data_IF_029787542110
#
_entry.id   IF_029787542110
#
_cell.length_a   1.000
_cell.length_b   1.000
_cell.length_c   1.000
_cell.angle_alpha   90.00
_cell.angle_beta   90.00
_cell.angle_gamma   90.00
#
_symmetry.space_group_name_H-M   'P 1'
#
loop_
_entity.id
_entity.type
_entity.pdbx_description
1 polymer ?
#
# COMPACT_ATOMS: atom_id res chain seq x y z
N UNK A 1 -3.61 -6.09 -42.93
CA UNK A 1 -3.38 -5.13 -42.68
C UNK A 1 -3.22 -4.76 -40.98
N UNK A 2 -3.27 -5.61 -40.42
CA UNK A 2 -3.09 -5.70 -38.69
C UNK A 2 -1.43 -5.97 -38.60
N UNK A 3 -1.24 -6.39 -39.76
CA UNK A 3 0.87 -7.05 -39.38
C UNK A 3 1.41 -6.11 -39.41
N UNK A 4 1.07 -4.93 -40.55
CA UNK A 4 2.27 -3.86 -40.86
C UNK A 4 2.36 -2.68 -39.77
N UNK A 5 1.41 -2.49 -38.48
CA UNK A 5 1.67 -1.88 -37.41
C UNK A 5 2.69 -2.60 -36.44
N UNK A 6 2.20 -3.32 -36.44
CA UNK A 6 3.73 -4.35 -35.00
C UNK A 6 4.90 -4.23 -35.84
N UNK A 7 5.19 -4.52 -36.63
CA UNK A 7 6.63 -3.99 -37.15
C UNK A 7 7.27 -2.83 -37.14
N UNK A 8 6.57 -1.70 -36.86
CA UNK A 8 7.14 -0.31 -36.47
C UNK A 8 7.54 0.07 -35.59
N UNK A 9 7.08 -0.37 -34.58
CA UNK A 9 7.35 0.19 -32.86
C UNK A 9 8.46 -0.89 -32.41
N UNK A 10 8.83 -2.36 -32.81
CA UNK A 10 9.93 -2.78 -32.41
C UNK A 10 11.30 -2.61 -33.12
N UNK A 11 11.47 -1.86 -34.24
CA UNK A 11 12.30 -1.20 -34.27
C UNK A 11 13.32 0.25 -33.96
N UNK A 12 12.40 0.73 -32.73
CA UNK A 12 12.76 1.98 -31.93
C UNK A 12 13.45 1.73 -30.27
N UNK A 13 12.80 0.31 -30.04
CA UNK A 13 13.34 -0.14 -28.76
C UNK A 13 15.01 -0.31 -28.46
N UNK A 14 16.29 -0.01 -28.33
CA UNK A 14 17.25 -0.71 -28.06
C UNK A 14 17.50 -1.86 -27.65
N UNK A 15 16.99 -2.18 -26.38
CA UNK A 15 16.83 -3.31 -25.73
C UNK A 15 16.08 -4.71 -26.41
N UNK A 16 14.79 -4.10 -27.51
CA UNK A 16 14.26 -5.37 -28.00
C UNK A 16 15.22 -5.68 -29.28
N UNK A 17 16.11 -4.44 -30.02
CA UNK A 17 17.20 -4.89 -30.43
C UNK A 17 17.99 -5.71 -29.68
N UNK A 18 18.62 -6.00 -28.45
CA UNK A 18 19.59 -6.07 -28.12
C UNK A 18 19.07 -7.43 -27.23
N UNK A 19 17.81 -8.00 -27.35
CA UNK A 19 17.26 -9.09 -26.87
C UNK A 19 16.12 -10.05 -27.44
N UNK A 20 16.10 -9.87 -29.26
CA UNK A 20 14.53 -10.46 -30.00
C UNK A 20 14.05 -11.76 -29.31
N UNK A 21 14.61 -12.08 -28.56
CA UNK A 21 14.33 -13.64 -27.96
C UNK A 21 13.92 -13.60 -26.56
N UNK A 22 13.92 -12.88 -25.83
CA UNK A 22 13.69 -12.93 -24.33
C UNK A 22 12.16 -12.13 -23.93
N UNK A 23 11.61 -11.33 -24.95
CA UNK A 23 10.36 -10.95 -24.10
C UNK A 23 9.62 -11.58 -25.76
N UNK A 24 8.14 -11.84 -24.41
CA UNK A 24 7.12 -13.05 -24.92
C UNK A 24 6.44 -12.08 -26.31
N UNK A 25 6.64 -10.87 -25.90
CA UNK A 25 5.52 -9.89 -27.31
C UNK A 25 6.48 -9.92 -28.41
N UNK A 26 7.50 -10.06 -28.57
CA UNK A 26 8.14 -10.66 -29.80
C UNK A 26 8.15 -11.78 -30.13
N UNK A 27 7.79 -13.06 -29.86
CA UNK A 27 7.55 -14.47 -29.78
C UNK A 27 6.31 -14.90 -30.17
N UNK A 28 6.06 -16.03 -31.28
CA UNK A 28 5.08 -16.93 -31.71
C UNK A 28 4.34 -17.50 -30.36
N UNK A 29 3.16 -17.65 -30.62
CA UNK A 29 2.08 -18.07 -29.43
C UNK A 29 2.80 -19.14 -28.68
N UNK A 30 2.90 -20.22 -30.01
CA UNK A 30 3.37 -21.56 -29.35
C UNK A 30 4.82 -22.07 -28.95
N UNK A 31 5.81 -21.03 -28.67
CA UNK A 31 6.64 -21.27 -28.19
C UNK A 31 7.13 -22.28 -26.81
N UNK A 32 7.86 -22.85 -26.57
CA UNK A 32 8.22 -23.33 -25.25
C UNK A 32 8.15 -22.61 -24.11
N UNK A 33 9.05 -21.69 -24.35
CA UNK A 33 9.38 -20.26 -23.42
C UNK A 33 8.00 -19.87 -23.17
N UNK A 34 7.17 -19.64 -23.86
CA UNK A 34 5.64 -19.22 -23.83
C UNK A 34 5.06 -19.92 -22.92
N UNK A 35 4.95 -21.52 -23.20
CA UNK A 35 3.73 -22.09 -22.41
C UNK A 35 5.04 -22.66 -20.89
N UNK A 36 5.72 -22.22 -20.68
CA UNK A 36 6.09 -22.37 -18.91
C UNK A 36 6.16 -21.08 -18.48
N UNK A 37 5.76 -19.61 -19.12
CA UNK A 37 5.50 -18.59 -18.18
C UNK A 37 3.77 -18.70 -17.78
N UNK A 38 3.37 -19.07 -18.85
CA UNK A 38 1.60 -20.08 -18.72
C UNK A 38 1.52 -20.72 -17.45
N UNK A 39 2.30 -21.80 -17.68
CA UNK A 39 2.17 -22.72 -16.62
C UNK A 39 2.64 -22.06 -15.21
N UNK A 40 3.23 -20.83 -14.80
CA UNK A 40 3.99 -20.16 -14.17
C UNK A 40 2.85 -19.15 -13.42
N UNK A 41 1.80 -18.72 -14.65
CA UNK A 41 0.95 -18.13 -14.48
C UNK A 41 -0.63 -18.70 -13.52
N UNK A 42 -0.32 -20.07 -14.29
CA UNK A 42 -1.29 -20.98 -13.96
C UNK A 42 -1.11 -21.35 -12.29
N UNK A 43 0.47 -21.44 -11.83
CA UNK A 43 0.95 -21.97 -10.61
C UNK A 43 0.48 -20.89 -9.58
N UNK A 44 0.76 -20.02 -10.01
CA UNK A 44 0.95 -18.56 -9.49
C UNK A 44 -0.75 -18.07 -9.15
N UNK A 45 -1.81 -18.50 -10.00
CA UNK A 45 -3.14 -18.44 -9.72
C UNK A 45 -4.18 -19.43 -9.13
N UNK A 46 -3.29 -20.73 -8.77
CA UNK A 46 -4.14 -21.55 -8.11
C UNK A 46 -3.26 -21.34 -6.39
N UNK A 47 -2.10 -21.17 -6.68
CA UNK A 47 -1.33 -20.20 -5.05
C UNK A 47 -2.35 -19.18 -4.41
N UNK A 48 -3.53 -18.41 -5.67
CA UNK A 48 -3.87 -17.22 -5.39
C UNK A 48 -5.66 -17.87 -5.24
N UNK A 49 -5.71 -19.01 -5.61
CA UNK A 49 -7.22 -19.32 -4.75
C UNK A 49 -7.41 -20.12 -3.33
N UNK A 50 -6.03 -20.44 -3.23
CA UNK A 50 -6.12 -20.54 -1.44
C UNK A 50 -6.00 -19.36 -0.68
N UNK A 51 -5.28 -17.95 -0.83
CA UNK A 51 -5.24 -16.97 -0.11
C UNK A 51 -5.13 -15.64 -1.75
N UNK A 52 -5.59 -15.05 -0.91
CA UNK A 52 -6.15 -13.34 -1.57
C UNK A 52 -4.69 -12.62 -1.77
N UNK A 53 -3.98 -13.49 -2.63
CA UNK A 53 -2.57 -12.97 -3.14
C UNK A 53 -2.76 -12.04 -4.52
N UNK A 54 -2.34 -10.64 -4.47
CA UNK A 54 -2.73 -9.53 -5.11
C UNK A 54 -1.25 -9.20 -5.31
N UNK A 55 -0.51 -9.25 -4.82
CA UNK A 55 0.87 -8.10 -4.85
C UNK A 55 2.04 -9.13 -4.61
N UNK A 56 3.15 -9.59 -5.69
CA UNK A 56 3.97 -10.36 -5.62
C UNK A 56 5.24 -10.03 -5.89
N UNK A 57 6.15 -10.28 -5.37
CA UNK A 57 7.56 -9.72 -5.00
C UNK A 57 8.47 -10.40 -6.20
N UNK A 58 9.31 -10.29 -6.74
CA UNK A 58 9.96 -11.08 -7.79
C UNK A 58 11.53 -10.31 -7.33
N UNK A 59 11.98 -11.30 -6.71
CA UNK A 59 13.75 -11.27 -6.71
C UNK A 59 14.29 -12.49 -7.04
N UNK A 60 15.73 -12.40 -6.38
CA UNK A 60 16.64 -13.74 -6.88
C UNK A 60 17.73 -13.68 -5.76
N UNK A 61 18.58 -14.33 -5.62
CA UNK A 61 19.21 -14.69 -4.67
C UNK A 61 20.40 -13.89 -5.08
N UNK A 62 21.21 -13.93 -6.59
CA UNK A 62 21.80 -13.15 -6.98
C UNK A 62 21.58 -12.03 -7.92
N UNK A 63 22.89 -11.37 -8.68
CA UNK A 63 22.58 -10.58 -10.05
C UNK A 63 22.72 -11.39 -10.91
N UNK A 64 21.94 -10.98 -12.18
CA UNK A 64 21.95 -11.06 -13.60
C UNK A 64 21.31 -12.63 -13.26
N UNK A 65 20.36 -12.87 -12.32
CA UNK A 65 19.40 -14.07 -12.53
C UNK A 65 18.70 -14.19 -13.30
N UNK A 66 17.64 -13.05 -14.33
CA UNK A 66 16.57 -12.51 -15.03
C UNK A 66 15.39 -11.99 -14.17
N UNK A 67 15.58 -11.97 -13.26
CA UNK A 67 14.07 -10.79 -12.56
C UNK A 67 13.55 -10.44 -13.22
N UNK A 68 14.28 -9.32 -13.86
CA UNK A 68 13.37 -8.23 -14.21
C UNK A 68 12.51 -8.98 -15.44
N UNK A 69 13.05 -9.78 -16.26
CA UNK A 69 12.72 -10.87 -18.15
C UNK A 69 11.51 -11.10 -17.22
N UNK A 70 11.75 -12.13 -15.76
CA UNK A 70 10.65 -12.94 -15.88
C UNK A 70 9.43 -12.16 -15.17
N UNK A 71 9.98 -10.90 -14.48
CA UNK A 71 8.64 -10.44 -14.12
C UNK A 71 7.95 -9.21 -15.51
N UNK A 72 8.64 -8.65 -16.09
CA UNK A 72 8.12 -8.63 -17.67
C UNK A 72 7.18 -9.95 -18.00
N UNK A 73 7.83 -10.96 -18.54
CA UNK A 73 7.22 -12.14 -19.39
C UNK A 73 5.74 -12.45 -18.81
N UNK A 74 6.04 -12.52 -16.92
CA UNK A 74 4.61 -12.86 -16.04
C UNK A 74 3.89 -12.02 -16.35
N UNK A 75 4.12 -10.42 -15.99
CA UNK A 75 3.35 -9.57 -16.44
C UNK A 75 2.33 -9.67 -17.73
N UNK A 76 3.37 -9.69 -18.74
CA UNK A 76 2.58 -10.04 -19.90
C UNK A 76 1.55 -11.20 -20.14
N UNK A 77 2.21 -12.04 -19.66
CA UNK A 77 1.32 -13.24 -19.73
C UNK A 77 -0.03 -13.33 -18.61
N UNK A 78 0.01 -12.33 -17.78
CA UNK A 78 -0.92 -12.40 -16.85
C UNK A 78 -2.30 -10.88 -17.40
N UNK A 79 -1.41 -10.46 -18.20
CA UNK A 79 -2.20 -9.55 -18.61
C UNK A 79 -3.10 -9.90 -20.31
N UNK A 80 -2.81 -10.89 -20.69
CA UNK A 80 -2.98 -11.45 -21.60
C UNK A 80 -4.27 -12.74 -21.62
N UNK A 81 -4.83 -12.77 -20.10
CA UNK A 81 -5.81 -13.63 -19.37
C UNK A 81 -7.02 -12.26 -18.74
N UNK A 82 -6.89 -10.93 -19.23
CA UNK A 82 -7.88 -9.77 -19.51
C UNK A 82 -7.88 -9.10 -18.21
N UNK A 83 -6.82 -9.39 -17.25
CA UNK A 83 -6.30 -9.07 -15.57
C UNK A 83 -5.81 -7.68 -15.98
N UNK A 84 -5.88 -7.03 -15.17
CA UNK A 84 -5.40 -5.51 -14.96
C UNK A 84 -4.05 -5.61 -14.08
N UNK A 85 -2.86 -5.84 -15.19
CA UNK A 85 -1.78 -6.08 -14.09
C UNK A 85 -0.77 -4.69 -13.75
N UNK A 86 -0.07 -4.63 -12.70
CA UNK A 86 0.64 -3.17 -12.55
C UNK A 86 1.81 -3.92 -12.48
N UNK A 87 3.09 -3.52 -12.91
CA UNK A 87 4.72 -3.55 -12.60
C UNK A 87 5.50 -2.41 -12.15
N UNK A 88 5.76 -2.54 -10.84
CA UNK A 88 6.33 -1.68 -9.93
C UNK A 88 7.82 -1.92 -10.08
N UNK A 89 8.36 -0.85 -10.44
CA UNK A 89 9.83 -0.72 -10.56
C UNK A 89 10.61 -0.46 -8.92
N UNK A 90 11.21 -1.39 -8.20
CA UNK A 90 11.48 -1.47 -6.89
C UNK A 90 13.05 -1.46 -7.06
N UNK A 91 13.38 -2.17 -7.86
CA UNK A 91 14.83 -1.48 -8.01
C UNK A 91 15.53 -0.36 -8.21
N UNK A 92 15.20 0.22 -7.26
CA UNK A 92 15.80 1.50 -6.77
C UNK A 92 17.32 1.79 -7.24
N UNK A 93 18.37 1.07 -7.21
CA UNK A 93 19.60 0.96 -7.24
C UNK A 93 20.13 0.76 -9.15
N UNK A 94 19.31 -0.25 -9.50
CA UNK A 94 19.80 -0.37 -10.77
C UNK A 94 18.06 -0.48 -11.91
N UNK A 95 17.55 0.42 -11.67
CA UNK A 95 16.21 0.43 -12.64
C UNK A 95 16.34 0.03 -14.13
N UNK A 96 15.85 -0.70 -14.48
CA UNK A 96 15.56 -1.58 -16.00
C UNK A 96 14.31 -1.60 -16.57
N UNK A 97 12.85 -1.37 -15.35
CA UNK A 97 11.80 -1.68 -16.20
C UNK A 97 11.28 -0.43 -17.38
N UNK A 98 11.77 0.52 -16.84
CA UNK A 98 10.92 1.85 -17.62
C UNK A 98 11.77 1.31 -19.42
N UNK A 99 12.78 0.67 -19.40
CA UNK A 99 13.73 0.69 -20.94
C UNK A 99 13.21 -0.61 -20.96
N UNK A 100 12.92 -1.50 -20.00
CA UNK A 100 11.79 -2.50 -21.25
C UNK A 100 10.40 -2.56 -21.42
N UNK A 101 9.67 -1.83 -20.86
CA UNK A 101 8.02 -1.48 -21.49
C UNK A 101 8.11 -0.42 -21.89
N UNK A 102 9.24 0.07 -22.94
CA UNK A 102 9.16 1.39 -23.45
C UNK A 102 8.40 2.43 -22.55
N UNK A 103 8.68 2.61 -21.61
CA UNK A 103 7.97 3.66 -20.53
C UNK A 103 8.79 4.71 -20.94
N UNK A 104 7.91 5.96 -20.70
CA UNK A 104 9.01 7.49 -20.56
C UNK A 104 9.48 7.37 -19.38
N UNK A 105 11.12 8.12 -19.52
CA UNK A 105 11.48 8.20 -18.28
C UNK A 105 10.55 9.27 -17.55
N UNK A 106 10.11 8.85 -16.67
CA UNK A 106 9.51 9.66 -16.15
C UNK A 106 9.51 9.47 -14.17
N UNK A 107 8.99 10.59 -13.51
CA UNK A 107 8.73 10.61 -12.33
C UNK A 107 8.12 9.29 -11.87
N UNK A 108 8.62 8.46 -10.77
CA UNK A 108 7.86 6.92 -10.39
C UNK A 108 7.61 6.93 -8.94
N UNK A 109 8.30 6.06 -8.51
CA UNK A 109 7.90 5.54 -7.06
C UNK A 109 8.95 6.44 -6.25
N UNK A 110 10.48 6.64 -6.54
CA UNK A 110 10.35 7.84 -5.81
C UNK A 110 10.04 9.06 -5.63
N UNK A 111 9.52 9.91 -6.34
CA UNK A 111 9.20 11.08 -6.66
C UNK A 111 7.55 10.97 -5.40
N UNK A 112 6.97 9.65 -5.86
CA UNK A 112 5.83 9.26 -5.14
C UNK A 112 6.10 9.69 -3.57
N UNK A 113 7.13 8.68 -3.01
CA UNK A 113 7.23 8.57 -1.42
C UNK A 113 8.20 9.38 -1.48
N UNK A 114 9.26 10.38 -1.63
CA UNK A 114 9.55 11.45 -1.47
C UNK A 114 8.67 12.67 -1.87
N UNK A 115 7.78 13.25 -2.87
CA UNK A 115 7.39 14.50 -2.36
C UNK A 115 5.91 14.47 -2.39
N UNK A 116 5.13 13.38 -2.82
CA UNK A 116 3.42 13.54 -2.68
C UNK A 116 3.37 13.52 -1.39
N UNK A 117 3.99 12.23 -0.50
CA UNK A 117 3.47 11.78 0.54
C UNK A 117 3.73 12.90 1.81
N UNK A 118 5.05 13.66 0.96
CA UNK A 118 5.45 14.87 1.91
C UNK A 118 4.93 15.95 1.54
N UNK A 119 4.21 16.14 0.70
CA UNK A 119 3.09 17.83 0.93
C UNK A 119 2.87 18.36 1.92
N UNK A 120 3.14 19.46 1.67
CA UNK A 120 2.45 20.70 3.01
C UNK A 120 1.33 20.37 3.02
N UNK A 121 0.98 20.18 4.68
CA UNK A 121 -0.68 19.94 5.03
C UNK A 121 -0.89 21.10 6.10
N UNK A 122 0.18 22.31 6.05
CA UNK A 122 -0.44 23.23 6.89
C UNK A 122 -1.40 23.95 6.81
N UNK A 123 -1.77 24.17 5.45
CA UNK A 123 -3.39 24.76 5.06
C UNK A 123 -3.38 24.30 4.11
N UNK A 124 -4.65 24.65 3.69
CA UNK A 124 -5.28 24.01 2.39
C UNK A 124 -6.93 24.30 2.30
N UNK A 125 -7.30 23.77 1.09
CA UNK A 125 -8.84 23.44 0.91
C UNK A 125 -9.28 21.97 0.28
N UNK A 126 -10.18 21.40 1.41
CA UNK A 126 -10.54 20.11 1.47
C UNK A 126 -10.90 19.75 -0.39
N UNK A 127 -11.46 20.57 -1.16
CA UNK A 127 -11.74 20.47 -2.79
C UNK A 127 -10.35 19.77 -3.20
N UNK A 128 -9.11 19.99 -2.70
CA UNK A 128 -8.34 19.30 -3.03
C UNK A 128 -7.35 18.07 -2.34
N UNK A 129 -7.82 18.14 -1.08
CA UNK A 129 -7.21 17.05 -0.05
C UNK A 129 -8.85 16.67 0.69
N UNK A 130 -9.01 15.92 0.07
CA UNK A 130 -9.89 14.84 1.09
C UNK A 130 -9.40 14.61 2.42
N UNK A 131 -10.49 14.67 3.55
CA UNK A 131 -9.59 14.34 4.54
C UNK A 131 -9.32 13.49 4.78
N UNK A 132 -9.20 11.99 4.40
CA UNK A 132 -8.58 10.96 4.22
C UNK A 132 -7.25 11.29 3.51
N UNK A 133 -7.21 12.16 2.73
CA UNK A 133 -5.57 12.18 2.29
C UNK A 133 -5.10 12.98 3.43
N UNK A 134 -5.64 13.48 4.53
CA UNK A 134 -5.05 14.60 5.38
C UNK A 134 -4.48 13.87 6.45
N UNK A 135 -5.48 12.72 6.86
CA UNK A 135 -5.30 11.79 7.80
C UNK A 135 -4.34 10.63 7.32
N UNK A 136 -4.27 10.85 6.29
CA UNK A 136 -3.14 9.37 5.60
C UNK A 136 -1.82 10.31 5.84
N UNK A 137 -1.66 11.38 5.28
CA UNK A 137 -0.82 12.19 5.48
C UNK A 137 0.05 12.61 6.43
N UNK A 138 -0.84 12.76 7.45
CA UNK A 138 -0.71 12.95 8.98
C UNK A 138 -0.04 11.79 9.99
N UNK A 139 -0.59 10.79 9.46
CA UNK A 139 -0.40 9.06 9.66
C UNK A 139 0.79 8.86 9.14
N UNK A 140 1.29 9.07 7.90
CA UNK A 140 2.98 8.53 6.93
C UNK A 140 4.11 9.42 7.05
N UNK A 141 3.41 10.99 7.15
CA UNK A 141 4.70 11.65 7.55
C UNK A 141 5.00 11.86 9.25
N UNK A 142 3.94 11.01 10.39
CA UNK A 142 4.16 11.13 12.38
C UNK A 142 4.14 12.21 12.51
N UNK A 143 3.21 13.09 11.93
CA UNK A 143 3.15 14.75 12.59
C UNK A 143 2.43 14.37 13.93
N UNK A 144 2.96 15.10 14.99
CA UNK A 144 2.54 15.95 16.31
C UNK A 144 1.81 17.35 15.85
N UNK A 145 0.43 17.10 16.40
CA UNK A 145 0.07 18.61 16.10
C UNK A 145 -1.73 18.26 16.58
N UNK A 146 -2.07 19.79 15.49
CA UNK A 146 -3.81 19.53 15.42
C UNK A 146 -4.15 19.86 13.92
N UNK A 147 -4.39 19.12 13.61
CA UNK A 147 -5.51 19.43 12.51
C UNK A 147 -7.31 20.09 12.46
N UNK A 148 -7.04 21.24 12.83
CA UNK A 148 -8.24 21.93 12.31
C UNK A 148 -9.17 21.81 10.65
N UNK A 149 -10.39 21.31 10.95
CA UNK A 149 -11.32 20.98 9.67
C UNK A 149 -12.16 22.57 9.73
N UNK A 150 -12.83 23.05 9.33
CA UNK A 150 -13.70 24.02 8.85
C UNK A 150 -14.53 24.10 7.66
N UNK A 151 -15.57 23.78 7.82
CA UNK A 151 -16.55 23.74 6.74
C UNK A 151 -17.58 25.19 6.38
N UNK A 152 -17.44 26.08 7.34
CA UNK A 152 -18.30 26.94 7.59
C UNK A 152 -19.33 26.86 8.17
N UNK A 153 -19.64 25.75 8.55
CA UNK A 153 -21.07 25.44 9.05
C UNK A 153 -20.87 24.34 10.53
N UNK A 154 -19.44 23.20 10.16
CA UNK A 154 -19.12 22.51 11.52
C UNK A 154 -17.54 22.55 11.43
N UNK A 155 -16.81 22.29 12.48
CA UNK A 155 -15.79 23.15 13.26
C UNK A 155 -15.16 21.83 13.51
N UNK A 156 -13.75 20.83 13.29
CA UNK A 156 -13.34 20.06 13.97
C UNK A 156 -11.99 20.07 14.09
N UNK A 157 -11.44 19.62 15.19
CA UNK A 157 -10.41 20.07 15.67
C UNK A 157 -9.51 18.26 16.09
N UNK A 158 -8.59 18.05 15.16
CA UNK A 158 -8.22 16.48 15.57
C UNK A 158 -7.05 16.55 15.97
N UNK A 159 -5.97 15.98 16.90
CA UNK A 159 -5.32 15.66 17.86
C UNK A 159 -4.69 14.54 17.10
N UNK A 160 -3.32 14.64 16.75
CA UNK A 160 -2.57 13.49 16.50
C UNK A 160 -1.16 13.81 17.32
N UNK A 161 -0.50 12.47 17.53
CA UNK A 161 0.54 12.15 18.39
C UNK A 161 1.52 10.58 17.22
N UNK A 162 2.43 11.09 16.82
CA UNK A 162 2.93 10.22 15.98
C UNK A 162 2.03 9.60 14.77
N UNK A 163 1.76 10.94 14.23
CA UNK A 163 0.82 10.62 13.13
C UNK A 163 -0.57 9.48 13.69
N UNK A 164 -0.76 9.47 14.85
CA UNK A 164 -1.99 8.84 15.33
C UNK A 164 -3.03 9.82 15.64
N UNK A 165 -4.04 9.41 15.60
CA UNK A 165 -5.69 10.22 16.19
C UNK A 165 -5.64 9.89 17.88
N UNK A 166 -5.40 10.78 18.65
CA UNK A 166 -5.44 11.04 20.01
C UNK A 166 -6.69 11.80 20.19
N UNK A 167 -7.12 12.52 19.82
CA UNK A 167 -8.51 13.58 20.26
C UNK A 167 -9.18 13.81 18.80
N UNK A 168 -10.43 14.05 19.02
CA UNK A 168 -11.21 14.36 18.15
C UNK A 168 -12.49 15.38 18.32
N UNK A 169 -12.57 16.65 18.64
CA UNK A 169 -13.27 17.88 18.95
C UNK A 169 -14.25 18.44 17.73
N UNK A 170 -15.38 18.17 18.10
CA UNK A 170 -16.43 19.07 17.32
C UNK A 170 -16.47 20.16 17.77
N UNK A 171 -15.96 21.29 17.48
CA UNK A 171 -15.91 23.00 18.25
C UNK A 171 -17.29 23.30 18.39
N UNK A 172 -18.11 23.56 17.10
CA UNK A 172 -19.08 23.62 16.82
C UNK A 172 -20.83 22.83 16.51
N UNK A 173 -20.20 21.91 17.71
CA UNK A 173 -21.42 20.97 18.06
C UNK A 173 -22.75 21.66 18.34
N UNK A 174 -24.03 20.93 17.89
CA UNK A 174 -25.41 21.91 18.57
C UNK A 174 -24.92 21.42 20.15
N UNK A 175 -25.75 22.53 20.73
CA UNK A 175 -25.90 21.94 22.00
C UNK A 175 -26.87 20.43 23.03
N UNK A 176 -27.71 20.35 21.59
CA UNK A 176 -28.82 19.10 22.50
C UNK A 176 -27.65 17.81 22.28
N UNK A 177 -26.12 18.17 20.79
CA UNK A 177 -25.53 16.47 21.04
C UNK A 177 -24.39 17.31 21.64
N UNK A 178 -24.44 17.92 22.68
CA UNK A 178 -23.13 18.02 23.72
C UNK A 178 -23.19 16.96 24.83
N UNK A 179 -22.00 16.25 24.96
CA UNK A 179 -22.08 15.14 26.06
C UNK A 179 -22.99 15.72 27.30
N UNK A 180 -23.07 16.79 27.66
CA UNK A 180 -23.38 16.82 29.22
C UNK A 180 -24.83 16.56 28.53
N UNK A 181 -25.85 17.42 27.21
CA UNK A 181 -27.01 16.86 27.11
C UNK A 181 -27.17 15.79 26.62
N UNK A 182 -26.41 14.91 26.12
CA UNK A 182 -26.88 13.47 25.70
C UNK A 182 -26.65 12.90 27.37
N UNK A 183 -26.02 12.67 28.08
CA UNK A 183 -26.18 12.66 29.05
C UNK A 183 -27.46 12.51 30.34
N UNK A 184 -27.81 14.24 29.90
CA UNK A 184 -28.81 14.28 30.77
C UNK A 184 -30.19 13.81 30.13
N UNK A 185 -30.21 13.72 28.07
CA UNK A 185 -31.26 13.12 28.16
C UNK A 185 -31.26 11.29 28.23
N UNK A 186 -30.46 10.92 28.47
CA UNK A 186 -30.25 9.21 28.66
C UNK A 186 -30.43 8.93 30.15
N UNK A 187 -30.65 9.73 30.87
CA UNK A 187 -30.67 10.11 32.62
C UNK A 187 -29.55 9.30 33.46
N UNK A 188 -28.65 9.41 32.52
CA UNK A 188 -27.48 8.88 33.45
C UNK A 188 -27.15 10.36 33.92
N UNK A 189 -27.22 11.62 34.02
CA UNK A 189 -27.17 12.23 34.68
C UNK A 189 -28.06 13.56 34.87
N UNK A 190 -28.12 14.16 36.21
CA UNK A 190 -29.15 14.51 36.67
C UNK A 190 -29.11 16.32 35.70
N UNK A 191 -29.39 17.47 35.30
CA UNK A 191 -29.75 18.27 35.06
C UNK A 191 -28.97 19.47 36.15
N UNK A 192 -29.13 18.95 37.69
CA UNK A 192 -28.15 19.58 38.32
C UNK A 192 -26.72 19.42 38.15
N UNK A 193 -26.77 18.05 38.24
CA UNK A 193 -25.33 17.81 38.26
C UNK A 193 -24.37 18.38 37.24
N UNK A 194 -25.11 17.91 35.70
CA UNK A 194 -24.45 19.11 34.51
C UNK A 194 -24.30 20.01 34.81
N UNK A 195 -24.88 20.66 35.35
CA UNK A 195 -24.69 22.12 35.66
C UNK A 195 -23.89 22.56 36.64
N UNK A 196 -23.94 21.58 37.69
CA UNK A 196 -22.06 21.68 38.60
C UNK A 196 -20.75 21.50 37.93
N UNK A 197 -21.20 20.32 36.97
CA UNK A 197 -19.74 19.90 36.16
C UNK A 197 -19.59 20.63 35.12
N UNK A 198 -20.13 21.36 34.45
CA UNK A 198 -19.80 22.51 33.39
C UNK A 198 -19.41 23.63 34.28
N UNK A 199 -19.81 23.83 35.69
CA UNK A 199 -19.79 25.23 35.97
C UNK A 199 -17.88 24.66 36.83
N UNK A 200 -17.80 23.68 37.31
CA UNK A 200 -16.51 23.41 37.72
C UNK A 200 -15.42 23.34 36.37
N UNK A 201 -15.27 22.38 35.14
CA UNK A 201 -14.94 22.38 33.89
C UNK A 201 -14.67 24.03 33.44
N UNK A 202 -15.18 24.92 33.89
CA UNK A 202 -15.13 26.46 33.40
C UNK A 202 -13.77 26.65 34.34
N UNK A 203 -14.14 26.51 35.48
CA UNK A 203 -12.64 27.14 36.48
C UNK A 203 -11.80 26.40 36.47
N UNK A 204 -11.64 25.01 36.39
CA UNK A 204 -10.50 24.34 36.05
C UNK A 204 -9.88 24.03 34.87
N UNK A 205 -10.43 24.19 33.66
CA UNK A 205 -10.32 23.88 32.38
C UNK A 205 -9.99 22.41 31.54
N UNK A 206 -10.30 21.28 32.68
CA UNK A 206 -10.23 19.89 32.30
C UNK A 206 -11.61 19.41 31.65
N UNK A 207 -11.06 18.23 30.97
CA UNK A 207 -12.43 17.84 30.24
C UNK A 207 -13.33 17.32 30.88
N UNK A 208 -14.22 17.52 30.41
CA UNK A 208 -15.83 17.29 31.00
C UNK A 208 -15.90 15.89 31.68
N UNK A 209 -15.51 14.67 30.80
CA UNK A 209 -15.46 13.59 30.84
C UNK A 209 -14.43 13.38 32.20
N UNK A 210 -13.69 13.66 32.68
CA UNK A 210 -13.11 13.85 34.01
C UNK A 210 -14.07 14.22 35.54
N UNK A 211 -14.05 15.73 35.10
CA UNK A 211 -14.85 16.76 35.86
C UNK A 211 -16.05 15.47 36.41
N UNK A 212 -16.59 14.69 35.80
CA UNK A 212 -17.77 14.07 35.82
C UNK A 212 -17.38 12.90 36.48
N UNK A 213 -16.62 12.28 36.23
CA UNK A 213 -15.68 10.80 37.03
C UNK A 213 -14.92 10.94 38.01
N UNK A 214 -14.28 12.44 38.10
CA UNK A 214 -13.77 12.80 39.75
C UNK A 214 -14.72 13.38 41.02
N UNK A 215 -15.48 13.91 40.49
CA UNK A 215 -16.32 14.15 40.76
C UNK A 215 -17.55 13.03 41.63
N UNK A 216 -17.46 11.98 41.09
CA UNK A 216 -18.06 10.78 41.44
C UNK A 216 -19.86 10.99 41.05
N UNK A 217 -20.23 11.56 40.10
CA UNK A 217 -21.49 12.05 39.52
C UNK A 217 -21.61 11.00 38.58
N UNK A 218 -20.79 10.53 37.81
CA UNK A 218 -20.74 9.32 36.78
C UNK A 218 -19.66 8.45 36.19
N UNK A 219 -19.81 6.89 36.64
CA UNK A 219 -19.00 6.01 36.40
C UNK A 219 -18.13 5.50 35.24
N UNK A 220 -16.65 5.60 35.25
CA UNK A 220 -16.26 5.76 33.74
C UNK A 220 -16.85 4.59 32.80
N UNK A 221 -17.35 3.54 33.31
CA UNK A 221 -18.02 2.56 32.71
C UNK A 221 -19.26 3.21 31.72
N UNK A 222 -20.20 3.90 32.88
CA UNK A 222 -21.91 4.58 32.17
C UNK A 222 -21.09 5.41 30.88
N UNK A 223 -19.96 6.59 31.13
CA UNK A 223 -19.40 7.44 30.52
C UNK A 223 -18.92 6.65 29.02
N UNK A 224 -18.37 5.38 28.75
CA UNK A 224 -18.18 4.85 27.62
C UNK A 224 -18.94 4.82 26.23
N UNK A 225 -20.21 4.29 26.46
CA UNK A 225 -21.54 4.32 25.79
C UNK A 225 -21.42 5.95 24.95
N UNK A 226 -21.45 6.91 25.84
CA UNK A 226 -21.67 8.01 25.44
C UNK A 226 -20.95 8.39 24.38
N UNK A 227 -19.04 8.42 25.08
CA UNK A 227 -18.41 8.96 24.51
C UNK A 227 -17.64 8.52 23.06
N UNK A 228 -18.55 7.26 22.90
CA UNK A 228 -18.12 6.33 21.55
C UNK A 228 -19.06 7.03 20.64
N UNK A 229 -20.07 7.20 20.97
CA UNK A 229 -21.44 7.83 20.38
C UNK A 229 -20.89 9.36 19.53
N UNK A 230 -20.29 10.06 20.51
CA UNK A 230 -19.89 11.13 20.45
C UNK A 230 -18.62 11.33 19.66
N UNK A 231 -17.80 10.91 19.63
CA UNK A 231 -16.71 10.31 19.13
C UNK A 231 -16.86 9.97 17.22
N UNK A 232 -17.94 8.72 17.37
CA UNK A 232 -18.64 8.53 16.14
C UNK A 232 -19.79 9.21 15.04
N UNK A 233 -19.88 10.03 16.18
CA UNK A 233 -20.74 11.52 15.17
C UNK A 233 -19.74 12.26 14.62
N UNK A 234 -18.81 12.97 15.27
CA UNK A 234 -17.63 13.86 15.11
C UNK A 234 -16.97 12.93 13.90
N UNK A 235 -16.42 11.81 14.04
CA UNK A 235 -16.31 10.60 12.23
C UNK A 235 -17.19 11.25 11.29
N UNK A 236 -18.63 11.09 11.62
CA UNK A 236 -19.73 11.18 10.43
C UNK A 236 -19.49 12.58 9.84
N UNK A 237 -19.59 13.76 10.73
CA UNK A 237 -19.41 15.33 10.34
C UNK A 237 -18.26 15.20 9.10
N UNK A 238 -16.98 14.52 10.02
CA UNK A 238 -15.55 14.80 9.13
C UNK A 238 -15.85 14.59 7.73
N UNK A 239 -16.35 12.64 7.29
CA UNK A 239 -16.46 12.56 6.92
C UNK A 239 -17.50 12.67 5.58
N UNK A 240 -18.31 13.69 5.65
CA UNK A 240 -19.47 14.64 5.09
C UNK A 240 -18.57 15.90 4.64
N UNK A 241 -17.68 16.11 5.36
CA UNK A 241 -16.67 17.11 4.75
C UNK A 241 -16.04 17.39 3.23
N UNK A 242 -16.87 17.78 2.30
CA UNK A 242 -16.66 17.91 0.85
C UNK A 242 -15.89 19.01 0.75
N UNK A 243 -15.80 19.95 1.39
CA UNK A 243 -15.34 21.55 0.96
C UNK A 243 -15.30 21.94 2.12
N UNK A 244 -14.42 23.12 2.20
CA UNK A 244 -13.71 24.10 3.48
C UNK A 244 -12.22 24.34 3.16
N UNK A 245 -11.64 24.55 4.50
CA UNK A 245 -10.42 24.86 4.62
C UNK A 245 -10.05 23.81 5.95
N UNK A 246 -8.52 23.75 5.95
CA UNK A 246 -7.96 22.56 6.65
C UNK A 246 -6.80 23.69 7.22
N UNK A 247 -6.12 23.54 8.49
CA UNK A 247 -5.18 23.97 9.18
C UNK A 247 -4.46 23.08 10.02
N UNK A 248 -2.89 22.56 9.76
CA UNK A 248 -2.57 21.84 10.54
C UNK A 248 -1.30 22.48 11.54
N UNK A 249 -1.63 22.91 12.76
CA UNK A 249 -0.23 23.28 13.32
C UNK A 249 0.23 21.86 14.55
N UNK A 250 1.66 22.10 14.38
CA UNK A 250 2.59 21.32 15.31
C UNK A 250 2.54 21.65 16.87
N UNK A 251 2.26 20.87 17.87
CA UNK A 251 2.19 20.94 18.68
C UNK A 251 3.10 20.29 19.51
N UNK A 252 3.87 21.13 20.60
CA UNK A 252 4.79 20.55 21.42
C UNK A 252 4.49 18.86 22.05
N UNK A 253 5.55 18.23 22.46
CA UNK A 253 5.62 16.62 22.87
C UNK A 253 4.85 17.17 24.52
N UNK A 254 5.30 18.10 25.06
CA UNK A 254 4.48 18.50 26.53
C UNK A 254 3.34 18.64 26.30
N UNK A 255 2.49 18.71 24.97
CA UNK A 255 1.12 18.65 25.30
C UNK A 255 0.38 16.84 25.11
N UNK A 256 0.91 16.23 25.15
CA UNK A 256 0.73 14.83 24.99
C UNK A 256 1.20 13.86 26.52
N UNK A 257 2.25 14.98 27.35
CA UNK A 257 2.43 14.35 28.59
C UNK A 257 1.43 13.58 29.37
N UNK A 258 0.73 13.65 29.69
CA UNK A 258 -0.72 12.86 30.26
C UNK A 258 -0.91 10.98 29.52
N UNK A 259 -1.12 10.67 30.64
CA UNK A 259 -1.46 9.19 30.61
C UNK A 259 -3.10 9.38 29.79
N UNK A 260 -2.84 9.73 28.92
CA UNK A 260 -4.10 9.45 27.77
C UNK A 260 -4.04 8.22 26.52
N UNK A 261 -3.46 7.19 27.19
CA UNK A 261 -4.01 5.82 26.81
C UNK A 261 -5.15 5.95 26.20
N UNK A 262 -4.96 5.59 24.75
CA UNK A 262 -6.42 5.87 23.93
C UNK A 262 -7.53 4.75 24.45
N UNK A 263 -8.26 5.48 25.25
CA UNK A 263 -8.90 4.59 26.15
C UNK A 263 -9.87 3.35 25.45
N UNK A 264 -10.19 4.14 24.38
CA UNK A 264 -11.60 3.83 23.70
C UNK A 264 -11.21 3.10 22.26
N UNK A 265 -9.34 2.97 21.52
CA UNK A 265 -8.84 2.30 20.52
C UNK A 265 -9.80 3.38 19.41
N UNK A 266 -9.70 4.85 19.83
CA UNK A 266 -10.29 6.11 18.73
C UNK A 266 -9.20 5.82 17.26
N UNK A 267 -7.97 5.25 17.74
CA UNK A 267 -7.47 4.99 16.51
C UNK A 267 -7.70 3.59 15.65
N UNK A 268 -8.13 2.87 16.27
CA UNK A 268 -8.49 1.45 15.54
C UNK A 268 -10.49 1.23 15.28
N UNK A 269 -11.01 2.00 15.51
CA UNK A 269 -12.16 2.66 15.44
C UNK A 269 -12.34 3.56 14.15
N UNK A 270 -11.25 4.40 13.76
CA UNK A 270 -11.01 5.31 12.74
C UNK A 270 -10.87 4.11 11.72
N UNK A 271 -9.01 3.54 11.95
CA UNK A 271 -8.96 2.42 11.31
C UNK A 271 -10.02 1.71 10.62
N UNK A 272 -10.62 1.01 11.30
CA UNK A 272 -12.06 0.14 10.88
C UNK A 272 -12.70 0.93 9.46
N UNK A 273 -13.02 1.88 10.14
CA UNK A 273 -13.82 3.25 9.13
C UNK A 273 -13.12 3.41 7.99
N UNK A 274 -12.04 3.93 8.00
CA UNK A 274 -11.23 4.01 6.47
C UNK A 274 -11.33 2.81 5.75
N UNK A 275 -11.22 1.25 6.17
CA UNK A 275 -11.25 0.43 5.43
C UNK A 275 -12.33 0.16 4.12
N UNK A 276 -13.78 1.14 4.66
CA UNK A 276 -14.72 0.84 4.25
C UNK A 276 -15.08 2.09 3.16
N UNK A 277 -14.26 3.01 3.03
CA UNK A 277 -14.73 4.03 2.04
C UNK A 277 -13.66 4.63 1.55
N UNK A 278 -12.33 4.52 1.80
CA UNK A 278 -10.88 5.29 1.13
C UNK A 278 -11.32 6.48 0.24
N UNK A 279 -11.78 7.42 0.37
CA UNK A 279 -11.64 8.39 -1.12
C UNK A 279 -10.16 9.14 -0.61
N UNK A 280 -9.36 8.73 -1.39
CA UNK A 280 -7.99 9.72 -1.57
C UNK A 280 -8.06 10.46 -2.81
N UNK A 281 -8.12 11.51 -2.63
CA UNK A 281 -8.09 12.87 -3.92
C UNK A 281 -7.29 13.09 -4.04
N UNK A 282 -6.36 13.68 -3.45
CA UNK A 282 -5.13 14.40 -3.42
C UNK A 282 -4.23 12.83 -4.01
N UNK A 283 -4.04 12.04 -3.07
CA UNK A 283 -3.29 10.80 -3.31
C UNK A 283 -3.46 10.14 -4.62
N UNK A 284 -4.37 9.87 -4.75
CA UNK A 284 -4.71 9.12 -5.97
C UNK A 284 -4.85 9.90 -7.29
N UNK A 285 -5.46 11.19 -7.45
CA UNK A 285 -4.78 12.16 -8.30
C UNK A 285 -2.87 11.70 -8.64
N UNK A 286 -1.79 12.23 -7.29
CA UNK A 286 -0.68 11.92 -7.98
C UNK A 286 -0.48 10.57 -8.23
N UNK A 287 -0.71 9.53 -7.64
CA UNK A 287 -0.33 7.70 -7.70
C UNK A 287 -0.90 8.14 -9.29
N UNK A 288 -2.01 8.59 -9.64
CA UNK A 288 -2.67 7.79 -11.16
C UNK A 288 -1.71 8.31 -12.42
N UNK A 289 -1.63 9.54 -12.10
CA UNK A 289 -0.44 10.30 -13.15
C UNK A 289 0.86 9.59 -12.85
N UNK A 290 1.18 9.17 -12.44
CA UNK A 290 2.74 8.27 -12.51
C UNK A 290 2.55 6.80 -13.00
N UNK A 291 1.44 6.48 -12.95
CA UNK A 291 1.12 5.21 -13.54
C UNK A 291 1.17 5.04 -15.46
N UNK A 292 2.17 4.64 -15.84
CA UNK A 292 2.40 4.47 -17.66
C UNK A 292 1.72 3.34 -18.23
N UNK A 293 0.50 3.58 -19.37
CA UNK A 293 -0.03 2.80 -19.89
C UNK A 293 1.38 2.15 -20.57
N UNK A 294 1.25 0.84 -20.52
CA UNK A 294 2.15 -0.05 -22.07
C UNK A 294 1.57 0.23 -23.12
N UNK A 295 2.29 -0.40 -24.13
CA UNK A 295 1.88 -0.72 -25.78
C UNK A 295 1.41 -1.99 -25.68
N UNK A 296 1.10 -2.89 -24.69
CA UNK A 296 0.53 -4.02 -24.16
C UNK A 296 -1.30 -3.39 -23.15
N UNK A 297 -2.00 -4.05 -23.79
CA UNK A 297 -3.74 -3.93 -23.82
C UNK A 297 -3.53 -4.45 -21.55
N UNK A 298 -4.17 -3.67 -20.95
CA UNK A 298 -4.18 -4.01 -19.57
C UNK A 298 -3.04 -4.04 -18.71
N UNK A 299 -1.44 -3.63 -18.93
CA UNK A 299 -0.31 -3.57 -18.61
C UNK A 299 -0.14 -2.46 -18.59
N UNK A 300 0.50 -2.45 -17.29
CA UNK A 300 0.46 -0.77 -16.29
C UNK A 300 2.05 -0.89 -15.76
N UNK A 301 2.75 0.46 -15.99
CA UNK A 301 3.84 0.46 -14.95
C UNK A 301 4.10 1.45 -14.39
N UNK A 302 4.35 1.12 -13.21
CA UNK A 302 4.68 2.34 -12.07
C UNK A 302 6.73 2.43 -12.18
N UNK A 303 7.06 3.54 -12.99
CA UNK A 303 8.50 3.37 -12.86
C UNK A 303 9.43 3.65 -11.60
N UNK A 304 10.80 3.48 -11.15
CA UNK A 304 11.01 3.75 -10.10
C UNK A 304 11.21 4.88 -9.92
N UNK A 305 11.69 6.33 -11.10
CA UNK A 305 11.87 7.22 -11.30
C UNK A 305 13.17 8.15 -10.42
N UNK A 306 13.66 8.95 -9.97
CA UNK A 306 15.31 9.11 -9.95
C UNK A 306 15.70 8.11 -8.69
N UNK A 307 17.20 7.74 -8.80
CA UNK A 307 17.72 6.82 -8.07
C UNK A 307 17.71 7.72 -6.36
N UNK A 308 17.16 7.44 -5.07
CA UNK A 308 16.91 8.14 -4.16
C UNK A 308 18.55 8.02 -3.59
N UNK A 309 19.30 8.70 -2.57
CA UNK A 309 19.94 8.43 -1.56
C UNK A 309 20.00 7.04 -0.81
N UNK A 310 18.76 7.62 -0.54
CA UNK A 310 18.64 6.03 0.37
C UNK A 310 18.06 5.24 0.07
N UNK A 311 17.48 4.28 -0.88
CA UNK A 311 17.19 3.56 -1.52
C UNK A 311 16.48 2.36 -0.32
N UNK A 312 16.71 1.56 0.67
CA UNK A 312 16.53 0.40 1.59
C UNK A 312 15.62 1.37 2.35
N UNK A 313 15.40 2.98 2.66
CA UNK A 313 14.46 3.48 3.98
C UNK A 313 13.69 3.55 3.56
N UNK A 314 13.59 3.74 1.69
CA UNK A 314 12.13 4.50 1.11
C UNK A 314 11.57 3.26 0.89
N UNK A 315 12.02 2.02 0.15
CA UNK A 315 11.53 0.50 0.12
C UNK A 315 11.00 0.23 1.48
N UNK A 316 11.96 0.27 2.39
CA UNK A 316 11.71 -0.24 3.61
C UNK A 316 9.90 0.42 4.62
N UNK A 317 9.67 1.68 4.26
CA UNK A 317 8.50 2.73 4.79
C UNK A 317 7.58 2.11 4.78
N UNK A 318 6.68 2.53 5.81
CA UNK A 318 4.97 2.24 5.76
C UNK A 318 5.03 3.62 4.59
N UNK A 319 5.29 4.41 3.56
CA UNK A 319 4.85 4.90 2.40
C UNK A 319 4.99 3.69 1.32
N UNK A 320 6.31 2.90 1.46
CA UNK A 320 5.71 2.30 0.54
C UNK A 320 4.62 0.43 0.63
N UNK A 321 4.45 0.61 2.18
CA UNK A 321 3.29 -0.21 2.29
C UNK A 321 2.03 0.26 1.96
N UNK A 322 1.83 1.29 2.28
CA UNK A 322 0.81 1.95 1.88
C UNK A 322 0.45 2.23 0.27
N UNK A 323 1.60 2.35 -0.61
CA UNK A 323 1.61 2.36 -1.66
C UNK A 323 1.39 1.01 -2.45
N UNK A 324 1.52 0.11 -2.32
CA UNK A 324 1.41 -1.32 -2.59
C UNK A 324 0.02 -1.79 -2.03
N UNK A 325 -0.45 -1.64 -0.65
CA UNK A 325 -1.80 -2.21 -0.48
C UNK A 325 -3.07 -1.16 -1.36
N UNK A 326 -2.36 -0.11 -1.39
CA UNK A 326 -3.32 0.83 -2.26
C UNK A 326 -3.62 0.74 -3.71
N UNK A 327 -2.65 0.04 -4.28
CA UNK A 327 -2.17 -0.28 -5.74
C UNK A 327 -2.56 -2.00 -5.56
N UNK A 328 -2.86 -2.84 -4.70
CA UNK A 328 -2.86 -3.94 -4.96
C UNK A 328 -4.87 -4.46 -4.49
N UNK A 329 -5.40 -3.01 -4.36
CA UNK A 329 -6.80 -2.94 -4.13
C UNK A 329 -6.93 -2.34 -5.47
N UNK A 330 -6.45 -1.69 -6.30
CA UNK A 330 -6.88 -1.29 -7.77
C UNK A 330 -6.50 -1.72 -8.56
N UNK A 331 -5.90 -2.61 -8.96
CA UNK A 331 -5.20 -4.07 -9.88
C UNK A 331 -5.40 -5.50 -9.52
N UNK A 332 -6.26 -6.05 -10.41
CA UNK A 332 -6.41 -7.60 -10.53
C UNK A 332 -5.07 -8.41 -9.96
N UNK A 333 -3.41 -7.41 -10.05
CA UNK A 333 -2.44 -8.24 -9.71
C UNK A 333 -0.94 -6.79 -9.97
N UNK A 334 -0.41 -6.93 -9.22
CA UNK A 334 0.54 -5.92 -8.80
C UNK A 334 1.92 -7.04 -8.60
N UNK A 335 3.18 -6.68 -9.50
CA UNK A 335 4.05 -7.31 -9.56
C UNK A 335 5.42 -6.52 -8.93
N UNK A 336 6.05 -6.20 -8.15
CA UNK A 336 7.03 -5.63 -7.92
C UNK A 336 8.75 -6.13 -8.15
N UNK A 337 9.42 -5.54 -9.28
CA UNK A 337 10.74 -6.11 -9.34
C UNK A 337 11.75 -4.97 -8.21
N UNK A 338 12.10 -6.42 -7.45
CA UNK A 338 13.35 -5.95 -6.72
C UNK A 338 14.81 -6.13 -6.59
N UNK A 339 15.58 -5.53 -5.83
CA UNK A 339 16.90 -6.04 -6.01
C UNK A 339 17.05 -7.64 -5.52
N UNK A 340 18.63 -8.29 -5.94
CA UNK A 340 18.95 -9.74 -5.36
C UNK A 340 19.12 -9.61 -3.78
N UNK A 341 18.46 -10.67 -2.99
CA UNK A 341 18.89 -10.62 -2.01
C UNK A 341 20.33 -10.69 -0.80
N UNK A 342 21.11 -11.55 -1.51
CA UNK A 342 22.51 -11.55 -0.93
C UNK A 342 23.16 -9.96 -1.18
N UNK A 343 22.82 -9.25 -2.30
CA UNK A 343 24.22 -7.76 -2.26
C UNK A 343 23.03 -6.68 -1.55
N UNK A 344 21.68 -6.98 -1.51
CA UNK A 344 20.80 -6.08 -0.87
C UNK A 344 20.07 -6.22 0.23
N UNK A 345 19.68 -5.18 1.17
CA UNK A 345 18.40 -5.95 1.93
C UNK A 345 17.23 -5.58 1.71
N UNK A 346 17.29 -4.30 0.56
CA UNK A 346 15.86 -3.86 -0.77
C UNK A 346 14.90 -4.96 -0.73
N UNK A 347 15.05 -6.01 -1.16
CA UNK A 347 14.45 -7.31 -1.39
C UNK A 347 13.68 -8.04 0.05
N UNK A 348 14.40 -7.76 0.96
CA UNK A 348 14.10 -8.56 2.66
C UNK A 348 13.00 -7.69 3.23
N UNK A 349 13.62 -6.27 3.03
CA UNK A 349 12.68 -5.16 3.72
C UNK A 349 11.13 -5.15 2.65
N UNK A 350 11.61 -5.01 1.53
CA UNK A 350 9.87 -5.14 0.84
C UNK A 350 8.66 -6.54 0.67
N UNK A 351 9.77 -7.65 0.56
CA UNK A 351 8.97 -8.85 0.93
C UNK A 351 7.98 -8.78 1.76
N UNK A 352 8.37 -8.71 3.08
CA UNK A 352 6.92 -8.40 4.47
C UNK A 352 5.71 -7.92 3.59
N UNK A 353 6.53 -6.75 3.06
CA UNK A 353 4.91 -5.84 2.64
C UNK A 353 3.86 -6.10 1.25
N UNK A 354 4.59 -7.75 0.99
CA UNK A 354 3.49 -8.28 -0.10
C UNK A 354 3.05 -9.11 0.44
N UNK A 355 1.87 -10.29 -0.60
CA UNK A 355 1.24 -11.21 -0.51
C UNK A 355 2.35 -12.04 -0.31
N UNK A 356 3.12 -12.40 -1.56
CA UNK A 356 3.55 -13.33 -1.87
C UNK A 356 5.20 -13.11 -2.35
N UNK A 357 5.94 -13.60 -2.46
CA UNK A 357 7.80 -13.70 -2.78
C UNK A 357 7.76 -15.14 -3.79
N UNK A 358 8.56 -14.63 -5.27
CA UNK A 358 9.27 -15.82 -5.71
C UNK A 358 10.18 -15.06 -6.21
N UNK A 359 11.03 -16.05 -5.54
CA UNK A 359 12.19 -16.07 -6.18
C UNK A 359 12.96 -16.76 -7.53
N UNK A 360 13.80 -16.08 -8.28
CA UNK A 360 14.36 -16.41 -9.37
C UNK A 360 15.95 -16.68 -9.36
N UNK A 361 15.95 -17.99 -9.55
CA UNK A 361 17.46 -18.25 -9.41
C UNK A 361 17.67 -18.89 -10.69
N UNK A 362 18.94 -18.41 -11.30
CA UNK A 362 19.55 -19.07 -12.71
C UNK A 362 20.56 -20.12 -12.60
N UNK A 363 19.44 -21.01 -13.79
CA UNK A 363 20.37 -22.77 -13.76
C UNK A 363 21.84 -22.20 -14.00
N UNK A 364 22.59 -23.04 -13.20
CA UNK A 364 24.05 -23.33 -13.35
C UNK A 364 24.99 -21.68 -12.73
N UNK A 365 24.44 -20.66 -12.23
CA UNK A 365 24.77 -19.47 -12.08
C UNK A 365 25.63 -19.62 -10.71
N UNK A 366 24.82 -19.93 -9.33
CA UNK A 366 24.81 -20.04 -8.11
C UNK A 366 24.68 -21.60 -7.46
N UNK A 367 25.69 -21.40 -6.80
CA UNK A 367 26.19 -23.02 -6.30
C UNK A 367 24.58 -22.83 -4.98
N UNK A 368 24.31 -24.26 -4.79
CA UNK A 368 22.98 -24.58 -4.18
C UNK A 368 23.15 -24.56 -2.13
N UNK A 369 23.95 -23.72 -1.97
CA UNK A 369 24.20 -23.16 -0.75
C UNK A 369 23.75 -21.82 -0.46
N UNK A 370 24.45 -20.73 -1.68
CA UNK A 370 24.25 -19.57 -1.67
C UNK A 370 23.04 -19.09 -1.81
N UNK A 371 22.06 -19.87 -2.58
CA UNK A 371 20.77 -19.93 -2.73
C UNK A 371 20.11 -20.34 -1.65
N UNK A 372 20.85 -21.64 -0.73
CA UNK A 372 19.67 -21.48 0.48
C UNK A 372 20.34 -20.51 1.64
N UNK A 373 21.12 -20.04 1.17
CA UNK A 373 21.05 -18.61 2.12
C UNK A 373 20.65 -17.44 2.13
N UNK A 374 20.15 -17.41 0.84
CA UNK A 374 18.81 -16.37 0.54
C UNK A 374 17.79 -16.40 0.67
N UNK A 375 17.36 -17.78 0.82
CA UNK A 375 16.16 -18.70 1.05
C UNK A 375 15.94 -18.46 2.66
N UNK A 376 17.00 -18.63 3.35
CA UNK A 376 17.31 -18.54 5.01
C UNK A 376 17.05 -17.19 5.28
N UNK A 377 17.38 -16.39 4.66
CA UNK A 377 17.27 -14.78 4.90
C UNK A 377 16.01 -14.23 4.60
N UNK A 378 15.23 -15.03 3.75
CA UNK A 378 13.80 -14.30 3.26
C UNK A 378 13.06 -14.92 4.39
N UNK A 379 13.14 -16.08 4.66
CA UNK A 379 12.39 -16.71 5.77
C UNK A 379 12.66 -16.65 7.06
N UNK A 380 13.59 -15.61 7.19
CA UNK A 380 13.54 -14.78 8.54
C UNK A 380 12.71 -13.23 8.92
N UNK A 381 12.56 -13.05 7.61
CA UNK A 381 11.57 -11.82 7.75
C UNK A 381 10.00 -12.02 7.56
N UNK A 382 10.02 -13.42 7.61
CA UNK A 382 8.38 -13.81 7.88
C UNK A 382 6.90 -13.63 6.31
N UNK A 383 8.33 -13.28 5.39
CA UNK A 383 7.96 -13.37 4.38
C UNK A 383 7.08 -14.40 3.92
N UNK A 384 5.94 -14.30 3.00
CA UNK A 384 5.41 -15.95 1.88
C UNK A 384 6.04 -16.35 0.60
N UNK A 385 7.16 -17.20 0.97
CA UNK A 385 8.20 -17.32 -0.24
C UNK A 385 7.30 -18.74 -1.28
N UNK A 386 6.64 -18.09 -1.95
CA UNK A 386 5.69 -19.00 -2.57
C UNK A 386 6.59 -20.10 -3.30
N UNK A 387 7.70 -19.89 -3.63
CA UNK A 387 8.49 -21.17 -4.75
C UNK A 387 9.36 -20.55 -5.39
N UNK A 388 10.39 -20.89 -6.35
CA UNK A 388 11.31 -20.93 -6.86
C UNK A 388 10.93 -21.00 -8.20
N UNK A 389 11.82 -20.29 -9.48
CA UNK A 389 11.29 -19.81 -10.59
C UNK A 389 13.19 -20.13 -11.38
N UNK A 390 12.92 -21.60 -11.83
CA UNK A 390 14.19 -21.78 -12.18
C UNK A 390 14.28 -21.16 -13.94
N UNK A 391 15.62 -20.26 -13.71
CA UNK A 391 15.69 -19.33 -15.50
C UNK A 391 16.69 -20.14 -16.02
N UNK A 392 16.65 -19.68 -17.17
CA UNK A 392 17.90 -19.89 -18.19
C UNK A 392 18.32 -21.72 -17.91
N UNK A 393 17.19 -22.32 -18.34
CA UNK A 393 17.18 -24.21 -18.00
C UNK A 393 17.43 -24.50 -19.25
N UNK A 394 18.81 -25.25 -19.64
CA UNK A 394 19.27 -26.51 -20.68
C UNK A 394 18.14 -27.40 -21.02
N UNK A 395 17.08 -27.03 -21.82
CA UNK A 395 16.18 -28.39 -21.81
C UNK A 395 16.68 -29.27 -23.13
N UNK A 396 17.79 -29.20 -23.66
CA UNK A 396 18.62 -30.01 -24.68
C UNK A 396 19.23 -30.91 -23.83
N UNK A 397 19.72 -31.10 -22.27
CA UNK A 397 20.23 -32.08 -21.70
C UNK A 397 18.96 -32.91 -21.65
N UNK A 398 19.33 -33.90 -22.03
CA UNK A 398 18.31 -34.94 -22.02
C UNK A 398 17.68 -35.70 -20.61
N UNK A 399 17.95 -35.28 -19.13
CA UNK A 399 17.50 -35.68 -17.96
C UNK A 399 15.87 -34.57 -18.16
N UNK A 400 15.84 -33.13 -18.59
CA UNK A 400 14.55 -32.51 -17.96
C UNK A 400 13.23 -33.01 -18.87
N UNK A 401 13.73 -33.58 -20.60
CA UNK A 401 12.73 -33.66 -20.99
C UNK A 401 11.84 -35.00 -20.63
N UNK A 402 12.54 -35.69 -20.12
CA UNK A 402 11.69 -37.41 -20.01
C UNK A 402 10.80 -36.72 -18.54
N UNK A 403 11.62 -36.00 -17.27
CA UNK A 403 10.02 -35.52 -16.55
C UNK A 403 9.19 -34.75 -16.52
N UNK A 404 9.79 -33.66 -17.17
CA UNK A 404 8.60 -32.83 -18.20
C UNK A 404 7.32 -33.61 -18.88
N UNK A 405 7.73 -34.25 -19.37
CA UNK A 405 6.59 -35.51 -20.36
C UNK A 405 5.89 -36.13 -19.46
N UNK A 406 6.40 -36.55 -18.50
CA UNK A 406 5.78 -37.32 -17.51
C UNK A 406 5.02 -36.77 -16.43
N UNK A 407 5.24 -35.36 -16.42
CA UNK A 407 4.47 -34.59 -15.33
C UNK A 407 2.95 -34.24 -16.41
N UNK A 408 3.41 -33.75 -17.59
CA UNK A 408 1.99 -33.45 -18.73
C UNK A 408 1.17 -34.52 -18.98
N UNK A 409 1.85 -35.76 -18.61
CA UNK A 409 1.34 -36.83 -19.35
C UNK A 409 -0.01 -37.26 -17.95
N UNK A 410 0.52 -37.12 -16.43
CA UNK A 410 -0.63 -36.80 -15.96
C UNK A 410 -1.26 -35.85 -15.82
N UNK A 411 -1.37 -34.90 -16.21
CA UNK A 411 -2.14 -33.52 -15.64
C UNK A 411 -3.06 -33.94 -17.05
N UNK A 412 -3.34 -34.72 -17.95
CA UNK A 412 -4.14 -35.24 -19.16
C UNK A 412 -4.72 -36.57 -18.65
N UNK A 413 -4.24 -37.31 -17.77
CA UNK A 413 -4.64 -38.10 -17.82
C UNK A 413 -5.56 -38.40 -16.43
N UNK A 414 -5.74 -37.39 -15.83
CA UNK A 414 -6.56 -37.22 -14.78
C UNK A 414 -7.69 -36.33 -14.83
N UNK A 415 -7.97 -35.86 -16.08
CA UNK A 415 -8.89 -34.55 -17.11
C UNK A 415 -10.07 -35.94 -17.79
N UNK A 416 -9.64 -36.78 -17.89
CA UNK A 416 -10.62 -37.39 -18.83
C UNK A 416 -11.82 -38.62 -18.03
#
# INVERSE_FOLDING_TARGET
MKENHMKKNTAQNPMLKRYPNVLLDSMGAQSRFAEAYRTLRTNIHFSVMDRKIRSLVITSAGQSEGKTVTTFNLAYTMSQSGKSVLVIDADLRKPMISRLFNAAKARGVTELLSDAINADITHGVLDDFATDDLFKLVELQKKNGLLKLDSGKDVIEMYFHEGRLRDIIWATRPEEKKLASVLVESGVLSLENAKIALRRRKDTGQKLGAVLTDMGLISEKDLRGPLNMHTMESFQVVSRMKTGEFHFSDLPESYFNSDDADPFGLHQLYERKLKEGENYLFLRKQIETLIQKTDTPNLFVLPSGAIPPNPSELVGSDRMRFLISYLARRFDFVIIDTPPILPASDALLLAPQADGVAMVVKSGLLRRNMVGKAVAQLRRTQANLMGVILNRVDVRREGYYKYYQKYYSNYHADAA
#
